data_IF_514756374411
#
_entry.id   IF_514756374411
#
_cell.length_a   1.000
_cell.length_b   1.000
_cell.length_c   1.000
_cell.angle_alpha   90.00
_cell.angle_beta   90.00
_cell.angle_gamma   90.00
#
_symmetry.space_group_name_H-M   'P 1'
#
loop_
_entity.id
_entity.type
_entity.pdbx_description
1 polymer ?
#
# COMPACT_ATOMS: atom_id res chain seq x y z
N UNK A 1 -3.13 -5.59 20.34
CA UNK A 1 -2.23 -6.47 19.96
C UNK A 1 -2.56 -6.99 18.50
N UNK A 2 -2.25 -6.61 17.65
CA UNK A 2 -2.12 -7.26 16.19
C UNK A 2 -1.13 -8.12 16.11
N UNK A 3 -1.07 -8.99 16.30
CA UNK A 3 0.01 -10.50 15.96
C UNK A 3 0.33 -10.36 14.63
N UNK A 4 0.27 -10.16 13.56
CA UNK A 4 0.37 -10.77 11.92
C UNK A 4 0.99 -12.38 12.47
N UNK A 5 0.67 -13.29 11.53
CA UNK A 5 1.02 -14.41 11.90
C UNK A 5 2.48 -14.50 11.27
N UNK A 6 3.80 -14.85 12.43
CA UNK A 6 5.10 -15.22 12.10
C UNK A 6 5.76 -13.85 11.94
N UNK A 7 5.40 -12.79 11.71
CA UNK A 7 5.77 -11.30 11.41
C UNK A 7 6.28 -10.10 12.54
N UNK A 8 5.79 -10.40 13.80
CA UNK A 8 5.87 -10.37 14.89
C UNK A 8 5.12 -9.07 15.29
N UNK A 9 4.95 -7.57 15.69
CA UNK A 9 4.37 -6.19 15.88
C UNK A 9 4.36 -5.48 14.23
N UNK A 10 3.94 -4.85 13.85
CA UNK A 10 3.84 -3.63 12.82
C UNK A 10 5.09 -3.01 12.53
N UNK A 11 5.52 -2.47 13.84
CA UNK A 11 6.96 -2.11 14.04
C UNK A 11 8.26 -2.84 13.57
N UNK A 12 8.32 -3.97 14.23
CA UNK A 12 9.03 -4.98 13.57
C UNK A 12 9.47 -5.74 12.64
N UNK A 13 8.12 -5.91 11.73
CA UNK A 13 7.75 -5.75 10.28
C UNK A 13 8.11 -4.81 9.81
N UNK A 14 7.85 -3.15 9.67
CA UNK A 14 8.81 -1.88 9.45
C UNK A 14 9.98 -2.01 9.32
N UNK A 15 10.63 -2.15 10.33
CA UNK A 15 12.02 -2.17 10.82
C UNK A 15 12.72 -3.21 9.88
N UNK A 16 12.27 -4.47 9.52
CA UNK A 16 12.89 -5.64 8.87
C UNK A 16 12.89 -5.08 7.44
N UNK A 17 11.78 -4.19 6.74
CA UNK A 17 11.54 -4.12 5.62
C UNK A 17 12.19 -2.87 5.42
N UNK A 18 12.31 -1.39 5.70
CA UNK A 18 12.47 -0.68 5.64
C UNK A 18 13.88 0.08 6.65
N UNK A 19 14.34 -0.60 7.36
CA UNK A 19 15.26 -0.49 8.66
C UNK A 19 15.04 1.04 9.29
N UNK A 20 16.19 1.77 8.85
CA UNK A 20 15.87 2.56 9.76
C UNK A 20 14.79 4.10 9.52
N UNK A 21 14.41 4.12 7.91
CA UNK A 21 12.82 4.67 7.78
C UNK A 21 11.86 4.19 8.19
N UNK A 22 11.50 3.14 8.45
CA UNK A 22 10.86 2.85 9.49
C UNK A 22 10.41 3.19 10.64
N UNK A 23 10.84 4.66 10.73
CA UNK A 23 10.91 5.67 12.68
C UNK A 23 10.12 6.65 11.30
N UNK A 24 10.13 6.78 10.42
CA UNK A 24 9.46 8.10 9.55
C UNK A 24 8.13 7.62 9.27
N UNK A 25 7.77 6.21 8.39
CA UNK A 25 6.39 5.14 8.33
C UNK A 25 5.30 5.54 10.14
N UNK A 26 6.33 4.95 10.86
CA UNK A 26 5.33 4.99 12.32
C UNK A 26 4.72 5.97 12.97
N UNK A 27 6.41 7.35 12.85
CA UNK A 27 5.58 8.94 13.18
C UNK A 27 4.73 9.31 12.13
N UNK A 28 4.53 9.13 10.92
CA UNK A 28 3.49 9.41 10.06
C UNK A 28 2.21 9.01 10.75
N UNK A 29 2.02 7.66 10.99
CA UNK A 29 0.84 6.56 11.49
C UNK A 29 1.00 7.11 12.80
N UNK A 30 1.68 7.70 13.96
CA UNK A 30 1.16 8.68 14.94
C UNK A 30 0.81 9.91 14.77
N UNK A 31 0.85 10.88 13.77
CA UNK A 31 0.14 11.60 13.49
C UNK A 31 -1.31 11.59 12.78
N UNK A 32 -1.56 10.22 11.89
CA UNK A 32 -2.54 10.27 10.94
C UNK A 32 -2.58 8.81 11.25
N UNK A 33 -3.53 8.25 12.17
CA UNK A 33 -3.68 6.86 12.66
C UNK A 33 -4.70 6.07 11.47
N UNK A 34 -5.11 7.04 10.47
CA UNK A 34 -5.57 6.36 9.04
C UNK A 34 -4.12 5.45 8.17
N UNK A 35 -3.33 6.09 8.44
CA UNK A 35 -2.09 4.90 7.84
C UNK A 35 -1.82 3.85 8.06
N UNK A 36 -2.14 3.57 9.27
CA UNK A 36 -2.49 2.04 10.02
C UNK A 36 -3.30 0.87 9.45
N UNK A 37 -4.42 1.45 8.36
CA UNK A 37 -5.11 0.86 7.76
C UNK A 37 -4.38 -0.08 6.32
N UNK A 38 -4.83 -1.15 6.52
CA UNK A 38 -4.34 -2.08 5.66
C UNK A 38 -4.77 -1.99 4.15
N UNK A 39 -3.84 -1.69 2.91
CA UNK A 39 -4.37 -1.89 1.56
C UNK A 39 -5.45 -3.25 1.49
N UNK A 40 -5.29 -4.26 1.75
CA UNK A 40 -6.44 -5.30 1.65
C UNK A 40 -6.64 -6.18 3.12
N UNK A 41 -7.30 -6.23 3.93
CA UNK A 41 -7.74 -6.92 5.25
C UNK A 41 -6.48 -8.40 5.80
N UNK A 42 -6.55 -9.21 4.58
CA UNK A 42 -5.98 -10.09 4.61
C UNK A 42 -4.03 -10.13 4.11
N UNK A 43 -3.79 -8.79 3.90
CA UNK A 43 -2.20 -8.46 3.61
C UNK A 43 -1.71 -7.12 4.84
N UNK A 44 -0.61 -7.18 4.60
CA UNK A 44 0.39 -6.20 5.82
C UNK A 44 0.13 -5.26 5.50
N UNK A 45 0.48 -5.49 3.88
CA UNK A 45 0.63 -3.78 3.39
C UNK A 45 -0.19 -2.63 4.24
N UNK A 46 0.40 -1.54 4.29
CA UNK A 46 -0.45 0.05 5.15
C UNK A 46 -0.55 0.98 4.08
N UNK A 47 -1.91 1.56 4.84
CA UNK A 47 -1.47 2.76 3.85
C UNK A 47 -0.57 3.85 3.90
N UNK A 48 0.01 4.03 5.07
CA UNK A 48 1.60 4.72 5.83
C UNK A 48 2.59 4.04 4.95
N UNK A 49 2.69 2.43 4.53
CA UNK A 49 3.57 2.28 3.56
C UNK A 49 4.03 2.78 2.41
N UNK A 50 2.74 2.68 1.69
CA UNK A 50 2.36 3.67 0.86
C UNK A 50 2.47 5.26 0.25
N UNK A 51 2.11 5.56 1.43
CA UNK A 51 2.85 7.04 1.71
C UNK A 51 4.13 7.33 1.51
N UNK A 52 4.71 6.49 2.44
CA UNK A 52 6.11 6.75 1.90
C UNK A 52 7.03 6.05 0.52
N UNK A 53 6.69 5.12 0.20
CA UNK A 53 6.82 4.91 -1.35
C UNK A 53 6.32 5.77 -2.20
N UNK A 54 5.12 6.93 -1.95
CA UNK A 54 5.26 7.97 -2.80
C UNK A 54 6.08 8.74 -2.88
N UNK A 55 6.49 9.10 -1.72
CA UNK A 55 7.73 9.83 -1.96
C UNK A 55 9.03 9.63 -2.11
N UNK A 56 9.01 8.50 -1.93
CA UNK A 56 10.82 8.07 -2.10
C UNK A 56 11.06 6.92 -3.01
N UNK A 57 9.86 6.18 -3.62
CA UNK A 57 10.31 4.83 -4.76
C UNK A 57 9.58 5.36 -5.84
N UNK A 58 9.39 6.43 -6.22
CA UNK A 58 9.22 6.21 -7.97
C UNK A 58 7.88 5.86 -8.08
N UNK A 59 6.77 5.69 -7.65
CA UNK A 59 6.17 4.71 -8.40
C UNK A 59 5.40 5.73 -9.30
N UNK A 60 5.46 5.69 -10.93
CA UNK A 60 4.80 6.22 -11.51
C UNK A 60 3.22 5.23 -12.26
N UNK A 61 3.27 4.09 -11.79
CA UNK A 61 2.09 3.27 -12.61
C UNK A 61 0.95 2.63 -11.31
N UNK A 62 -0.06 2.11 -11.57
CA UNK A 62 -0.86 1.62 -10.35
C UNK A 62 -0.05 -0.05 -10.23
N UNK A 63 0.14 -1.07 -11.40
CA UNK A 63 0.78 -1.80 -11.20
C UNK A 63 2.15 -1.94 -11.03
N UNK A 64 2.99 -0.87 -10.47
CA UNK A 64 4.25 -0.48 -10.18
C UNK A 64 4.15 -0.76 -8.50
N UNK A 65 2.86 -0.17 -7.82
CA UNK A 65 2.77 -0.71 -6.55
C UNK A 65 2.09 -1.73 -6.40
N UNK A 66 0.85 -2.61 -7.11
CA UNK A 66 0.51 -3.93 -7.03
C UNK A 66 1.59 -5.05 -7.32
N UNK A 67 2.57 -4.65 -8.03
CA UNK A 67 3.31 -6.14 -8.64
C UNK A 67 4.88 -5.72 -8.18
N UNK A 68 5.38 -4.63 -8.25
CA UNK A 68 6.82 -4.75 -8.14
C UNK A 68 7.02 -4.25 -6.62
N UNK A 69 5.93 -3.11 -5.81
CA UNK A 69 6.43 -2.75 -4.34
C UNK A 69 5.88 -3.86 -3.17
N UNK A 70 4.60 -3.96 -3.52
CA UNK A 70 3.93 -4.72 -2.65
C UNK A 70 3.69 -6.18 -2.73
N UNK A 71 3.90 -6.56 -4.06
CA UNK A 71 3.38 -7.99 -4.56
C UNK A 71 1.99 -8.80 -4.47
N UNK A 72 1.29 -7.71 -4.45
CA UNK A 72 -0.21 -7.92 -3.98
C UNK A 72 -1.14 -8.47 -5.20
N UNK A 73 -0.19 -7.97 -6.16
CA UNK A 73 -1.19 -8.65 -7.81
C UNK A 73 -0.59 -10.18 -8.02
N UNK A 74 0.39 -10.55 -7.23
CA UNK A 74 0.81 -12.27 -7.15
C UNK A 74 -0.22 -13.00 -6.10
N UNK A 75 -0.79 -12.52 -4.87
CA UNK A 75 -1.27 -13.29 -3.78
C UNK A 75 -2.67 -12.55 -3.48
N UNK A 76 -3.34 -11.60 -4.08
CA UNK A 76 -4.36 -11.09 -4.11
C UNK A 76 -5.07 -11.06 -5.59
N UNK A 77 -6.34 -11.99 -5.35
CA UNK A 77 -7.12 -11.87 -6.69
C UNK A 77 -7.69 -10.46 -7.22
N UNK A 78 -7.58 -10.43 -8.35
CA UNK A 78 -8.05 -9.21 -8.79
C UNK A 78 -9.18 -8.64 -8.91
N UNK A 79 -10.34 -8.96 -8.61
CA UNK A 79 -11.62 -8.40 -8.32
C UNK A 79 -11.35 -7.94 -6.47
N UNK A 80 -10.48 -8.62 -5.65
CA UNK A 80 -11.01 -8.15 -4.39
C UNK A 80 -9.90 -7.26 -4.16
N UNK A 81 -8.74 -6.51 -4.98
CA UNK A 81 -8.06 -5.68 -5.19
C UNK A 81 -8.97 -4.36 -5.50
N UNK A 82 -9.09 -4.68 -6.87
CA UNK A 82 -10.43 -3.71 -7.37
C UNK A 82 -11.37 -3.24 -6.35
N UNK A 83 -11.96 -4.07 -5.25
CA UNK A 83 -12.81 -3.70 -4.53
C UNK A 83 -12.79 -3.06 -3.38
N UNK A 84 -11.14 -2.96 -3.17
CA UNK A 84 -10.39 -2.10 -2.02
C UNK A 84 -10.70 -0.99 -2.02
N UNK A 85 -11.60 -0.08 -1.24
CA UNK A 85 -11.97 1.19 -1.13
C UNK A 85 -10.23 2.15 -0.54
N UNK A 86 -9.99 1.35 0.26
CA UNK A 86 -8.28 1.52 0.99
C UNK A 86 -7.42 1.89 0.00
N UNK A 87 -7.05 0.46 -1.19
CA UNK A 87 -6.01 0.60 -2.58
C UNK A 87 -6.50 1.77 -3.13
N UNK A 88 -7.79 2.43 -3.47
CA UNK A 88 -8.37 3.71 -4.04
C UNK A 88 -7.77 4.86 -3.36
N UNK A 89 -7.78 5.16 -2.21
CA UNK A 89 -7.73 5.95 -1.57
C UNK A 89 -6.10 5.50 -1.27
N UNK A 90 -4.90 4.74 -1.55
CA UNK A 90 -3.89 5.18 -1.93
C UNK A 90 -3.37 5.26 -3.43
N UNK A 91 -3.92 4.90 -4.40
CA UNK A 91 -4.06 5.72 -5.54
C UNK A 91 -4.01 6.88 -5.92
N UNK A 92 -5.21 7.50 -5.15
CA UNK A 92 -5.89 8.91 -5.13
C UNK A 92 -4.54 9.59 -4.48
N UNK A 93 -3.50 9.21 -3.48
CA UNK A 93 -2.55 9.70 -2.60
C UNK A 93 -0.90 9.30 -3.75
N UNK A 94 -1.38 8.01 -4.50
CA UNK A 94 0.03 8.20 -5.25
C UNK A 94 -0.36 8.95 -6.69
N UNK A 95 -1.37 9.39 -6.91
CA UNK A 95 -1.54 9.53 -8.54
C UNK A 95 -2.48 11.07 -8.68
N UNK A 96 -2.73 11.72 -7.33
CA UNK A 96 -3.51 12.74 -7.25
C UNK A 96 -5.12 12.97 -8.51
N UNK A 97 -4.88 14.13 -9.62
CA UNK A 97 -5.49 13.99 -10.22
C UNK A 97 -5.64 12.51 -11.43
N UNK A 98 -4.45 11.73 -11.70
CA UNK A 98 -4.51 10.73 -12.58
C UNK A 98 -4.57 9.91 -11.96
N UNK A 99 -5.11 9.76 -10.85
CA UNK A 99 -5.49 7.87 -10.00
C UNK A 99 -6.33 7.52 -10.49
N UNK A 100 -7.63 8.24 -11.23
CA UNK A 100 -8.51 7.50 -11.77
C UNK A 100 -8.31 6.78 -13.33
N UNK A 101 -7.28 7.54 -14.32
CA UNK A 101 -6.70 7.16 -15.01
C UNK A 101 -5.35 5.97 -14.81
N UNK A 102 -5.24 5.96 -13.79
CA UNK A 102 -4.29 4.98 -13.46
C UNK A 102 -4.94 3.22 -13.10
N UNK A 103 -5.98 3.87 -12.04
CA UNK A 103 -6.88 2.53 -12.18
C UNK A 103 -7.68 1.97 -13.39
N UNK A 104 -8.07 2.48 -14.16
CA UNK A 104 -8.57 2.29 -15.05
C UNK A 104 -8.03 1.33 -16.53
N UNK A 105 -6.78 1.93 -16.37
CA UNK A 105 -5.53 1.19 -17.15
C UNK A 105 -5.44 -0.28 -16.55
N UNK A 106 -5.33 -0.37 -15.16
CA UNK A 106 -5.13 -1.05 -14.54
C UNK A 106 -6.40 -2.27 -14.43
N UNK A 107 -7.08 -1.91 -13.90
CA UNK A 107 -8.85 -2.71 -13.72
C UNK A 107 -9.83 -2.57 -14.95
N UNK A 108 -9.69 -1.70 -15.83
CA UNK A 108 -10.55 -1.56 -16.98
C UNK A 108 -10.49 -3.18 -17.91
N UNK A 109 -11.46 -3.02 -19.12
CA UNK A 109 -11.30 -3.93 -20.12
C UNK A 109 -10.21 -4.07 -20.47
N UNK A 110 -9.53 -5.73 -20.61
CA UNK A 110 -8.21 -5.37 -21.36
C UNK A 110 -9.05 -5.82 -22.61
N UNK A 111 -9.05 -5.18 -23.97
CA UNK A 111 -9.21 -5.19 -24.96
C UNK A 111 -8.69 -6.58 -25.54
#
# INVERSE_FOLDING_TARGET
DHHWLGEGTIADRLWRLYGHDAFSIVESMRRSPDLRTKLIDDQPVLLGEVAYMADYEMIHHLDDLLRRRTRLSLVVPKDKLRDSAVLRKAATLLFGERAEIEWQTYFGPQN
#
